data_IF_754831938109
#
_entry.id   IF_754831938109
#
_cell.length_a   1.000
_cell.length_b   1.000
_cell.length_c   1.000
_cell.angle_alpha   90.00
_cell.angle_beta   90.00
_cell.angle_gamma   90.00
#
_symmetry.space_group_name_H-M   'P 1'
#
loop_
_entity.id
_entity.type
_entity.pdbx_description
1 polymer ?
#
# COMPACT_ATOMS: atom_id res chain seq x y z
N UNK A 1 30.21 -23.65 20.21
CA UNK A 1 29.56 -21.90 19.31
C UNK A 1 28.27 -22.03 18.60
N UNK A 2 27.52 -21.68 18.58
CA UNK A 2 26.42 -21.69 18.14
C UNK A 2 26.21 -21.17 16.88
N UNK A 3 25.79 -21.81 15.79
CA UNK A 3 25.51 -20.79 14.03
C UNK A 3 24.60 -19.99 14.51
N UNK A 4 24.96 -18.71 14.16
CA UNK A 4 23.84 -17.60 14.17
C UNK A 4 22.42 -18.33 13.42
N UNK A 5 21.04 -17.88 14.00
CA UNK A 5 19.86 -18.41 13.45
C UNK A 5 19.63 -17.45 12.02
N UNK A 6 19.70 -18.03 11.14
CA UNK A 6 18.65 -17.39 9.72
C UNK A 6 17.52 -17.22 10.05
N UNK A 7 16.98 -16.04 10.35
CA UNK A 7 15.53 -16.05 10.04
C UNK A 7 15.36 -16.55 8.87
N UNK A 8 14.15 -17.60 9.14
CA UNK A 8 13.49 -17.90 8.61
C UNK A 8 12.15 -16.74 8.27
N UNK A 9 12.73 -16.08 7.35
CA UNK A 9 11.43 -15.30 6.26
C UNK A 9 10.19 -15.87 5.90
N UNK A 10 9.23 -16.03 6.04
CA UNK A 10 8.08 -16.92 5.73
C UNK A 10 7.69 -16.01 4.53
N UNK A 11 7.36 -16.77 3.38
CA UNK A 11 6.77 -16.52 2.07
C UNK A 11 6.29 -15.26 2.12
N UNK A 12 5.25 -15.03 3.08
CA UNK A 12 4.55 -14.14 2.87
C UNK A 12 5.21 -12.72 3.50
N UNK A 13 6.54 -12.99 4.53
CA UNK A 13 7.12 -11.70 5.00
C UNK A 13 8.16 -11.09 3.31
N UNK A 14 8.32 -12.16 2.54
CA UNK A 14 9.45 -12.00 1.93
C UNK A 14 8.65 -11.02 0.55
N UNK A 15 7.11 -11.18 0.09
CA UNK A 15 6.09 -10.51 -0.12
C UNK A 15 5.91 -9.14 -0.03
N UNK A 16 6.08 -8.68 1.45
CA UNK A 16 6.04 -7.08 2.24
C UNK A 16 6.69 -6.79 1.96
N UNK A 17 8.19 -7.19 1.90
CA UNK A 17 9.97 -6.03 1.83
C UNK A 17 10.04 -5.88 0.24
N UNK A 18 9.12 -6.23 -0.69
CA UNK A 18 9.12 -5.44 -2.16
C UNK A 18 8.88 -4.33 -2.09
N UNK A 19 9.49 -2.69 -2.62
CA UNK A 19 8.96 -1.72 -2.79
C UNK A 19 7.51 -1.50 -3.41
N UNK A 20 6.91 -0.85 -2.63
CA UNK A 20 5.26 -0.77 -3.11
C UNK A 20 4.47 -1.84 -2.56
N UNK A 21 4.77 -2.69 -1.85
CA UNK A 21 3.76 -3.87 -1.26
C UNK A 21 2.99 -2.86 -0.59
N UNK A 22 1.76 -3.75 -0.45
CA UNK A 22 0.36 -3.54 0.88
C UNK A 22 0.51 -4.20 1.73
N UNK A 23 0.86 -3.18 2.54
CA UNK A 23 0.67 -3.97 4.24
C UNK A 23 -0.45 -3.54 4.70
N UNK A 24 -1.27 -4.96 4.84
CA UNK A 24 -2.29 -5.03 5.67
C UNK A 24 -2.60 -5.68 6.63
N UNK A 25 -2.52 -4.99 8.31
CA UNK A 25 -2.65 -5.19 9.05
C UNK A 25 -3.89 -5.25 9.91
N UNK A 26 -5.31 -4.68 8.67
CA UNK A 26 -6.85 -4.55 8.92
C UNK A 26 -6.99 -3.31 9.78
N UNK A 27 -5.91 -2.81 9.87
CA UNK A 27 -6.54 -1.16 10.91
C UNK A 27 -7.28 -0.53 9.95
N UNK A 28 -8.21 0.26 10.11
CA UNK A 28 -9.29 1.13 9.65
C UNK A 28 -8.44 2.26 9.65
N UNK A 29 -8.36 3.19 8.69
CA UNK A 29 -7.64 4.54 8.71
C UNK A 29 -8.78 5.15 8.81
N UNK A 30 -8.30 6.95 8.86
CA UNK A 30 -9.10 7.80 9.24
C UNK A 30 -9.10 9.03 8.12
N UNK A 31 -9.65 8.53 6.72
CA UNK A 31 -9.58 9.32 5.59
C UNK A 31 -10.92 9.35 5.54
N UNK A 32 -10.93 10.75 4.58
CA UNK A 32 -12.44 11.02 3.78
C UNK A 32 -12.00 10.71 2.49
N UNK A 33 -13.15 9.74 1.87
CA UNK A 33 -13.93 9.26 0.61
C UNK A 33 -14.79 9.72 0.13
N UNK A 34 -15.17 10.78 1.03
CA UNK A 34 -17.02 10.92 0.82
C UNK A 34 -17.91 10.23 1.13
N UNK A 35 -19.38 10.76 1.10
CA UNK A 35 -20.39 9.55 2.16
C UNK A 35 -20.16 8.14 1.69
N UNK A 36 -20.42 7.79 0.16
CA UNK A 36 -20.73 6.84 -0.28
C UNK A 36 -18.89 6.32 -0.18
N UNK A 37 -18.20 6.66 -0.66
CA UNK A 37 -16.73 5.56 -0.24
C UNK A 37 -16.37 5.53 1.46
N UNK A 38 -17.00 6.53 2.65
CA UNK A 38 -16.97 6.18 4.06
C UNK A 38 -17.48 4.83 3.92
N UNK A 39 -18.98 4.75 3.43
CA UNK A 39 -19.57 3.44 3.86
C UNK A 39 -19.13 2.52 3.66
N UNK A 40 -18.21 2.35 2.31
CA UNK A 40 -18.10 1.39 1.28
C UNK A 40 -16.71 0.67 1.99
N UNK A 41 -15.75 1.69 2.48
CA UNK A 41 -14.83 1.56 2.95
C UNK A 41 -15.12 1.06 5.06
N UNK A 42 -15.80 1.55 5.68
CA UNK A 42 -16.06 0.69 6.43
C UNK A 42 -16.45 -0.44 6.90
N UNK A 43 -17.15 -1.40 5.81
CA UNK A 43 -17.77 -2.47 5.37
C UNK A 43 -16.24 -3.24 4.89
N UNK A 44 -15.65 -2.64 4.65
CA UNK A 44 -14.31 -3.30 3.78
C UNK A 44 -12.77 -2.95 3.65
N UNK A 45 -12.96 -2.13 5.04
CA UNK A 45 -11.36 -1.72 5.72
C UNK A 45 -9.51 -2.61 4.95
N UNK A 46 -10.68 -4.04 6.11
CA UNK A 46 -9.84 -4.98 6.15
C UNK A 46 -9.06 -5.51 4.82
N UNK A 47 -9.71 -5.46 3.20
CA UNK A 47 -9.03 -5.61 2.26
C UNK A 47 -8.28 -4.46 1.74
N UNK A 48 -8.15 -3.29 1.60
CA UNK A 48 -7.29 -2.26 1.81
C UNK A 48 -6.17 -2.24 2.54
N UNK A 49 -4.79 -1.58 1.82
CA UNK A 49 -3.34 -1.64 2.58
C UNK A 49 -3.85 -0.35 3.50
N UNK A 50 -2.97 -0.57 4.99
CA UNK A 50 -2.71 0.34 6.05
C UNK A 50 -1.41 0.87 5.71
N UNK A 51 -0.50 0.04 5.17
CA UNK A 51 0.85 1.00 4.77
C UNK A 51 0.86 0.84 3.28
N UNK A 52 2.02 1.38 2.99
CA UNK A 52 2.93 1.00 2.08
C UNK A 52 4.58 0.38 2.56
N UNK A 53 5.21 -0.27 1.76
CA UNK A 53 6.28 -0.72 1.96
C UNK A 53 7.51 -0.02 1.23
N UNK A 54 7.79 1.33 1.69
CA UNK A 54 8.64 1.73 0.66
C UNK A 54 9.87 3.08 0.83
N UNK A 55 10.86 2.20 0.99
CA UNK A 55 12.14 2.58 1.84
C UNK A 55 13.10 3.43 0.49
N UNK A 56 12.13 5.40 0.43
CA UNK A 56 12.46 5.95 -0.19
C UNK A 56 13.11 7.44 -0.18
N UNK A 57 13.42 7.18 1.22
CA UNK A 57 14.22 7.77 2.25
C UNK A 57 15.61 8.30 1.91
N UNK A 58 16.29 7.20 1.58
CA UNK A 58 17.56 7.07 1.37
C UNK A 58 18.30 7.88 0.21
N UNK A 59 17.73 8.48 -0.55
CA UNK A 59 18.52 9.17 -1.65
C UNK A 59 18.23 10.88 -1.35
N UNK A 60 19.69 11.76 -0.84
CA UNK A 60 19.86 12.69 -0.72
C UNK A 60 19.50 13.87 -1.31
N UNK A 61 18.61 13.83 -2.19
CA UNK A 61 18.25 14.70 -3.40
C UNK A 61 16.77 14.56 -4.00
N UNK A 62 16.08 13.48 -2.80
CA UNK A 62 14.50 13.71 -3.63
C UNK A 62 13.51 14.93 -2.58
N UNK A 63 12.78 15.51 -3.96
CA UNK A 63 11.77 16.52 -3.16
C UNK A 63 10.67 15.69 -3.08
N UNK A 64 9.70 16.29 -2.00
CA UNK A 64 8.69 15.31 -1.40
C UNK A 64 7.53 15.00 -2.45
N UNK A 65 7.58 15.62 -3.74
CA UNK A 65 6.50 15.32 -4.70
C UNK A 65 7.35 14.82 -5.25
N UNK A 66 8.51 14.32 -6.11
CA UNK A 66 9.28 13.03 -6.48
C UNK A 66 9.11 11.69 -5.63
N UNK A 67 9.39 12.00 -4.20
CA UNK A 67 9.45 11.17 -3.20
C UNK A 67 7.80 10.52 -3.28
N UNK A 68 6.90 11.33 -3.51
CA UNK A 68 5.15 10.52 -3.47
C UNK A 68 5.23 10.30 -4.73
N UNK A 69 5.80 10.50 -5.67
CA UNK A 69 5.31 10.33 -7.29
C UNK A 69 5.97 8.85 -7.04
N UNK A 70 7.03 8.66 -6.87
CA UNK A 70 7.96 7.05 -7.15
C UNK A 70 6.98 6.44 -6.11
N UNK A 71 6.97 6.73 -4.58
CA UNK A 71 5.91 6.06 -3.74
C UNK A 71 4.86 5.28 -4.56
N UNK A 72 3.74 6.56 -5.54
CA UNK A 72 2.73 5.79 -6.03
C UNK A 72 2.71 4.60 -7.41
N UNK A 73 3.89 5.01 -7.77
CA UNK A 73 4.63 4.32 -9.25
C UNK A 73 5.19 3.11 -8.97
N UNK A 74 5.68 2.97 -7.98
CA UNK A 74 6.07 1.70 -7.63
C UNK A 74 5.04 0.73 -6.90
N UNK A 75 4.47 1.77 -6.06
CA UNK A 75 2.78 0.87 -5.62
C UNK A 75 2.05 0.22 -6.69
N UNK A 76 1.75 0.95 -8.02
CA UNK A 76 1.52 0.72 -8.42
C UNK A 76 1.89 -0.62 -9.57
N UNK A 77 2.87 -0.65 -10.03
CA UNK A 77 3.99 -1.53 -10.17
C UNK A 77 3.83 -2.52 -9.56
N UNK A 78 3.75 -2.41 -8.56
CA UNK A 78 4.01 -4.23 -7.28
C UNK A 78 2.84 -5.03 -7.67
N UNK A 79 1.61 -3.76 -7.24
CA UNK A 79 0.26 -4.74 -6.99
C UNK A 79 -0.86 -4.58 -8.42
N UNK A 80 0.14 -4.37 -9.83
CA UNK A 80 -0.91 -4.39 -11.09
C UNK A 80 -1.43 -5.62 -10.95
N UNK A 81 -1.54 -6.36 -10.19
CA UNK A 81 -2.67 -7.74 -10.41
C UNK A 81 -4.17 -7.01 -9.69
N UNK A 82 -3.86 -6.63 -8.43
CA UNK A 82 -4.83 -6.07 -7.63
C UNK A 82 -5.38 -4.99 -8.13
N UNK A 83 -5.10 -4.08 -9.02
CA UNK A 83 -5.53 -2.98 -10.23
C UNK A 83 -6.26 -3.27 -11.17
N UNK A 84 -6.09 -4.63 -11.82
CA UNK A 84 -5.94 -5.41 -13.12
C UNK A 84 -7.67 -6.08 -12.61
N UNK A 85 -7.29 -7.07 -11.39
CA UNK A 85 -8.48 -7.57 -11.32
C UNK A 85 -9.61 -7.23 -11.03
N UNK A 86 -9.78 -6.07 -9.91
CA UNK A 86 -10.54 -4.85 -9.59
C UNK A 86 -11.45 -3.90 -10.37
N UNK A 87 -10.68 -3.82 -11.37
CA UNK A 87 -11.36 -3.20 -12.89
C UNK A 87 -12.14 -3.41 -13.20
N UNK A 88 -12.77 -4.83 -13.46
CA UNK A 88 -13.66 -4.96 -14.13
C UNK A 88 -15.38 -4.78 -13.32
N UNK A 89 -15.25 -4.93 -11.80
CA UNK A 89 -16.49 -5.23 -11.27
C UNK A 89 -16.50 -3.88 -10.33
N UNK A 90 -15.44 -3.32 -10.01
CA UNK A 90 -15.69 -1.84 -8.64
C UNK A 90 -14.81 -0.56 -8.62
N UNK A 91 -15.54 -0.01 -9.56
CA UNK A 91 -15.30 1.72 -9.44
C UNK A 91 -14.57 2.21 -8.62
N UNK A 92 -15.71 1.96 -7.36
CA UNK A 92 -15.84 1.94 -5.98
C UNK A 92 -14.52 2.05 -5.43
N UNK A 93 -14.08 0.98 -5.15
CA UNK A 93 -13.10 -0.17 -4.76
C UNK A 93 -11.47 0.67 -5.26
N UNK A 94 -11.44 0.70 -6.64
CA UNK A 94 -10.49 1.41 -7.43
C UNK A 94 -10.52 3.24 -7.06
N UNK A 95 -11.56 3.96 -7.03
CA UNK A 95 -11.19 4.98 -6.54
C UNK A 95 -10.72 5.07 -4.71
N UNK A 96 -11.17 4.54 -4.05
CA UNK A 96 -10.86 4.14 -2.64
C UNK A 96 -9.49 3.93 -2.67
N UNK A 97 -8.91 3.07 -3.03
CA UNK A 97 -7.74 2.28 -3.13
C UNK A 97 -6.46 3.22 -3.84
N UNK A 98 -7.34 4.15 -5.17
CA UNK A 98 -6.04 5.06 -5.50
C UNK A 98 -5.90 6.60 -4.52
N UNK A 99 -7.40 6.99 -3.50
CA UNK A 99 -7.38 7.88 -2.42
C UNK A 99 -6.82 7.40 -1.62
N UNK A 100 -6.27 6.32 -1.25
CA UNK A 100 -5.56 5.87 0.78
C UNK A 100 -4.26 5.14 -0.14
N UNK A 101 -3.69 5.09 -1.62
CA UNK A 101 -2.64 5.02 -1.53
C UNK A 101 -1.99 6.64 -1.84
N UNK A 102 -2.40 7.59 -2.19
CA UNK A 102 -2.10 8.99 -2.16
C UNK A 102 -1.44 9.35 -1.20
N UNK A 103 -2.51 8.88 0.12
CA UNK A 103 -2.70 9.36 1.67
C UNK A 103 -1.32 9.15 2.33
N UNK A 104 -1.29 7.07 2.02
CA UNK A 104 -0.21 6.69 2.56
C UNK A 104 1.05 7.12 2.09
N UNK A 105 1.30 7.33 1.00
CA UNK A 105 2.48 8.16 0.29
C UNK A 105 3.12 9.59 0.44
N UNK A 106 1.94 10.08 1.20
CA UNK A 106 2.13 11.61 1.22
C UNK A 106 2.27 11.43 2.72
N UNK A 107 2.44 10.97 3.51
CA UNK A 107 2.70 10.90 4.99
C UNK A 107 4.81 11.07 5.30
#
# INVERSE_FOLDING_TARGET
>A
KPLPNTPHVTAAQVSDARPGAFIRHGRKLDIDFGAEGNRYYEANYWQFPDGIHFDGCSEANVTKEMFVTSCINTTQAANQEEFSREKQDNKLYQRILWRLIRELCSV
#
